data_IF_234257252113
#
_entry.id   IF_234257252113
#
_cell.length_a   1.000
_cell.length_b   1.000
_cell.length_c   1.000
_cell.angle_alpha   90.00
_cell.angle_beta   90.00
_cell.angle_gamma   90.00
#
_symmetry.space_group_name_H-M   'P 1'
#
loop_
_entity.id
_entity.type
_entity.pdbx_description
1 polymer ?
#
# COMPACT_ATOMS: atom_id res chain seq x y z
N UNK A 1 -1.00 17.44 -22.32
CA UNK A 1 -0.29 17.33 -20.93
C UNK A 1 0.04 15.81 -20.25
N UNK A 2 1.26 15.24 -19.97
CA UNK A 2 1.80 13.56 -19.63
C UNK A 2 2.11 14.06 -18.74
N UNK A 3 1.68 13.35 -17.40
CA UNK A 3 1.80 13.33 -16.76
C UNK A 3 2.83 11.95 -16.41
N UNK A 4 3.77 12.01 -16.31
CA UNK A 4 5.06 10.98 -16.12
C UNK A 4 4.05 9.77 -14.73
N UNK A 5 3.77 8.48 -15.15
CA UNK A 5 3.05 7.57 -14.60
C UNK A 5 3.99 7.33 -13.50
N UNK A 6 5.54 7.30 -13.53
CA UNK A 6 6.17 6.64 -12.07
C UNK A 6 6.69 7.86 -11.26
N UNK A 7 6.13 9.24 -11.68
CA UNK A 7 6.51 10.16 -10.39
C UNK A 7 5.17 10.45 -9.52
N UNK A 8 5.20 9.56 -8.44
CA UNK A 8 4.15 9.42 -7.25
C UNK A 8 3.80 11.34 -6.91
N UNK A 9 3.11 12.15 -6.49
CA UNK A 9 3.03 12.96 -6.19
C UNK A 9 2.93 12.71 -5.09
N UNK A 10 3.77 14.33 -4.43
CA UNK A 10 3.75 14.07 -2.81
C UNK A 10 2.31 13.84 -1.73
N UNK A 11 3.04 13.22 -0.57
CA UNK A 11 1.95 12.60 0.12
C UNK A 11 0.96 13.92 0.18
N UNK A 12 0.85 14.91 0.86
CA UNK A 12 0.32 16.15 0.51
C UNK A 12 -0.97 16.37 -1.00
N UNK A 13 -0.45 16.33 -2.52
CA UNK A 13 -0.74 15.92 -3.27
C UNK A 13 -1.97 14.68 -3.59
N UNK A 14 -1.71 13.54 -2.68
CA UNK A 14 -1.88 12.32 -2.49
C UNK A 14 -3.71 12.46 -1.53
N UNK A 15 -2.84 13.13 -0.69
CA UNK A 15 -3.85 13.65 0.87
C UNK A 15 -5.25 14.74 -0.23
N UNK A 16 -4.61 15.41 -1.03
CA UNK A 16 -5.15 16.73 -1.44
C UNK A 16 -6.42 16.19 -2.90
N UNK A 17 -5.70 15.15 -3.52
CA UNK A 17 -6.68 14.41 -4.48
C UNK A 17 -7.51 13.08 -3.74
N UNK A 18 -7.51 12.79 -2.50
CA UNK A 18 -8.57 12.05 -1.82
C UNK A 18 -9.60 12.76 -1.24
N UNK A 19 -9.33 14.07 -0.90
CA UNK A 19 -10.36 14.91 -0.48
C UNK A 19 -10.90 15.10 -1.54
N UNK A 20 -10.49 15.40 -2.92
CA UNK A 20 -11.27 16.34 -3.67
C UNK A 20 -12.14 14.39 -4.28
N UNK A 21 -11.73 13.38 -4.34
CA UNK A 21 -12.36 12.24 -4.63
C UNK A 21 -12.98 12.10 -3.53
N UNK A 22 -13.11 12.31 -2.53
CA UNK A 22 -13.89 12.16 -0.99
C UNK A 22 -15.03 12.99 -1.35
N UNK A 23 -14.66 14.09 -1.98
CA UNK A 23 -15.93 15.26 -1.82
C UNK A 23 -16.86 14.80 -3.20
N UNK A 24 -16.42 14.35 -3.80
CA UNK A 24 -17.19 13.63 -5.48
C UNK A 24 -18.05 12.30 -5.30
N UNK A 25 -17.16 11.33 -4.21
CA UNK A 25 -17.83 9.98 -3.91
C UNK A 25 -18.51 10.75 -3.02
N UNK A 26 -18.57 11.06 -2.04
CA UNK A 26 -19.76 11.44 -0.94
C UNK A 26 -20.42 12.71 -1.24
N UNK A 27 -20.53 13.66 -2.01
CA UNK A 27 -20.53 14.64 -2.55
C UNK A 27 -22.55 14.34 -2.43
N UNK A 28 -23.25 13.51 -2.10
CA UNK A 28 -24.52 13.74 -1.62
C UNK A 28 -24.98 13.31 -0.69
N UNK A 29 -24.42 13.83 1.15
CA UNK A 29 -25.41 13.07 2.15
C UNK A 29 -24.73 13.64 3.15
N UNK A 30 -25.00 14.61 3.62
CA UNK A 30 -25.33 15.52 5.24
C UNK A 30 -26.32 14.03 5.60
N UNK A 31 -26.70 13.18 5.14
CA UNK A 31 -27.45 11.93 5.58
C UNK A 31 -27.40 10.34 5.35
N UNK A 32 -25.79 10.56 4.70
CA UNK A 32 -25.20 8.73 4.69
C UNK A 32 -25.70 8.06 5.68
N UNK A 33 -26.10 7.17 5.56
CA UNK A 33 -26.29 6.19 6.69
C UNK A 33 -24.85 5.91 6.84
N UNK A 34 -24.08 6.08 8.05
CA UNK A 34 -22.50 5.42 8.11
C UNK A 34 -22.60 4.20 7.23
N UNK A 35 -21.43 3.78 6.48
CA UNK A 35 -21.71 2.45 5.96
C UNK A 35 -20.82 1.86 6.79
N UNK A 36 -21.83 1.56 7.96
CA UNK A 36 -21.60 0.31 9.51
C UNK A 36 -21.89 -0.79 8.59
N UNK A 37 -20.44 -1.94 8.44
CA UNK A 37 -20.60 -3.06 7.83
C UNK A 37 -22.04 -3.91 8.48
N UNK A 38 -22.45 -4.53 7.69
CA UNK A 38 -23.78 -5.44 8.13
C UNK A 38 -23.51 -6.03 9.97
N UNK A 39 -24.54 -6.28 10.51
CA UNK A 39 -24.19 -6.35 12.34
C UNK A 39 -23.30 -7.87 11.92
N UNK A 40 -23.98 -9.10 11.18
CA UNK A 40 -22.95 -9.69 11.14
C UNK A 40 -21.45 -9.75 11.15
N UNK A 41 -20.88 -8.89 9.96
CA UNK A 41 -19.23 -8.82 9.71
C UNK A 41 -19.35 -7.82 10.61
N UNK A 42 -19.91 -7.08 11.66
CA UNK A 42 -19.17 -6.09 12.26
C UNK A 42 -19.17 -7.27 14.13
N UNK A 43 -19.99 -8.15 14.32
CA UNK A 43 -19.96 -9.27 15.35
C UNK A 43 -18.48 -9.57 15.17
N UNK A 44 -18.19 -10.22 13.72
CA UNK A 44 -17.15 -10.97 13.44
C UNK A 44 -15.90 -10.07 13.65
N UNK A 45 -16.00 -8.51 13.44
CA UNK A 45 -14.38 -8.09 13.80
C UNK A 45 -14.71 -7.50 15.28
N UNK A 46 -15.60 -7.55 16.09
CA UNK A 46 -15.31 -7.20 17.16
C UNK A 46 -15.09 -8.49 18.06
N UNK A 47 -15.02 -9.72 17.84
CA UNK A 47 -14.14 -11.07 17.98
C UNK A 47 -12.53 -10.86 18.23
N UNK A 48 -12.60 -11.40 19.05
CA UNK A 48 -10.93 -11.38 20.04
C UNK A 48 -10.37 -12.91 18.58
N UNK A 49 -9.08 -12.31 17.97
CA UNK A 49 -8.17 -12.96 17.74
C UNK A 49 -7.40 -13.89 18.36
N UNK A 50 -7.86 -15.60 18.12
CA UNK A 50 -7.02 -16.53 18.68
C UNK A 50 -5.43 -16.03 18.44
N UNK A 51 -4.32 -16.03 18.73
CA UNK A 51 -3.00 -15.67 19.03
C UNK A 51 -2.48 -16.92 18.47
N UNK A 52 -3.23 -17.60 17.25
CA UNK A 52 -2.74 -18.63 16.76
C UNK A 52 -1.48 -18.31 15.61
N UNK A 53 -0.38 -17.62 15.96
CA UNK A 53 1.34 -17.31 15.10
C UNK A 53 1.64 -19.04 15.07
N UNK A 54 1.60 -18.92 13.90
CA UNK A 54 2.28 -19.79 13.17
C UNK A 54 3.66 -19.16 13.63
N UNK A 55 5.11 -20.50 13.74
CA UNK A 55 6.03 -19.92 13.82
C UNK A 55 6.28 -19.40 12.73
N UNK A 56 7.19 -18.22 12.89
CA UNK A 56 7.34 -17.46 11.39
C UNK A 56 8.72 -18.81 10.74
N UNK A 57 8.76 -19.21 9.56
CA UNK A 57 9.89 -19.17 8.38
C UNK A 57 10.75 -18.34 8.84
N UNK A 58 11.45 -18.91 9.68
CA UNK A 58 13.00 -17.89 10.26
C UNK A 58 14.24 -18.88 9.35
N UNK A 59 14.08 -20.08 9.36
CA UNK A 59 14.78 -21.18 8.28
C UNK A 59 14.55 -20.40 7.00
N UNK A 60 15.39 -19.39 6.36
CA UNK A 60 15.93 -19.58 5.07
C UNK A 60 16.42 -21.19 4.91
N UNK A 61 16.30 -22.07 5.11
CA UNK A 61 16.95 -23.32 4.63
C UNK A 61 17.54 -22.76 2.83
N UNK A 62 18.66 -22.87 2.53
CA UNK A 62 19.00 -21.82 1.49
C UNK A 62 18.78 -22.12 0.67
N UNK A 63 17.61 -21.69 -0.15
CA UNK A 63 16.99 -21.40 -1.51
C UNK A 63 18.54 -20.93 -1.86
N UNK A 64 18.93 -21.25 -2.83
CA UNK A 64 19.61 -21.56 -4.02
C UNK A 64 18.93 -19.91 -4.70
N UNK A 65 19.07 -19.15 -4.13
CA UNK A 65 18.67 -18.21 -5.14
C UNK A 65 19.22 -18.25 -6.51
N UNK A 66 18.63 -17.69 -7.74
CA UNK A 66 18.81 -18.15 -8.66
C UNK A 66 20.01 -17.02 -9.12
N UNK A 67 20.64 -17.29 -9.63
CA UNK A 67 22.73 -16.75 -9.42
C UNK A 67 22.34 -15.22 -10.20
N UNK A 68 21.27 -14.75 -10.98
CA UNK A 68 20.84 -13.86 -11.50
C UNK A 68 20.29 -12.54 -10.72
N UNK A 69 19.57 -13.66 -9.79
CA UNK A 69 18.42 -12.67 -8.93
C UNK A 69 19.51 -11.95 -7.96
N UNK A 70 20.41 -12.93 -7.01
CA UNK A 70 21.37 -12.75 -6.33
C UNK A 70 21.96 -11.47 -6.91
N UNK A 71 22.25 -11.98 -8.29
CA UNK A 71 23.06 -10.42 -9.16
C UNK A 71 22.75 -9.56 -8.98
N UNK A 72 21.18 -9.56 -9.48
CA UNK A 72 20.28 -8.39 -9.21
C UNK A 72 20.11 -7.84 -7.80
N UNK A 73 19.86 -7.86 -7.14
CA UNK A 73 20.12 -8.03 -5.64
C UNK A 73 20.97 -6.77 -4.77
N UNK A 74 22.10 -7.80 -5.47
CA UNK A 74 23.42 -6.91 -5.22
C UNK A 74 23.97 -6.39 -6.05
N UNK A 75 23.23 -5.27 -6.65
CA UNK A 75 23.79 -4.23 -7.37
C UNK A 75 23.51 -3.35 -6.74
N UNK A 76 24.17 -2.57 -6.41
CA UNK A 76 24.45 -1.12 -5.70
C UNK A 76 24.17 -0.08 -6.99
N UNK A 77 22.90 1.07 -6.85
CA UNK A 77 22.27 1.27 -7.88
C UNK A 77 23.09 2.95 -7.99
N UNK A 78 23.31 3.80 -8.77
CA UNK A 78 24.34 5.03 -8.77
C UNK A 78 23.10 6.04 -8.37
N UNK A 79 23.11 6.48 -7.55
CA UNK A 79 22.19 7.67 -7.10
C UNK A 79 22.28 8.94 -7.77
N UNK A 80 23.05 8.58 -8.68
CA UNK A 80 22.89 10.04 -9.94
C UNK A 80 22.22 9.79 -10.78
N UNK A 81 22.03 8.43 -11.25
CA UNK A 81 21.20 7.90 -12.25
C UNK A 81 19.69 8.43 -12.18
N UNK A 82 19.39 8.51 -11.08
CA UNK A 82 18.03 9.46 -11.06
C UNK A 82 17.66 10.64 -10.38
N UNK A 83 18.70 11.46 -10.90
CA UNK A 83 18.77 12.89 -10.66
C UNK A 83 17.55 13.93 -12.08
N UNK A 84 16.66 13.45 -11.28
CA UNK A 84 15.58 14.70 -12.03
C UNK A 84 16.01 16.13 -12.48
N UNK A 85 16.00 15.84 -14.06
CA UNK A 85 15.97 16.96 -14.49
C UNK A 85 15.01 18.36 -13.77
N UNK A 86 15.69 19.64 -13.49
CA UNK A 86 14.53 20.41 -13.05
C UNK A 86 13.50 21.23 -13.12
#
# INVERSE_FOLDING_TARGET
MSADPREPGGLDEYLAELDEEESDAYGRGRASPDPEAPEADAAEQRLELLQHRDTPLTDREGDEVDPADAAEQARVVDPGDEEYPP
#
